data_IF_870192668156
#
_entry.id   IF_870192668156
#
_cell.length_a   1.000
_cell.length_b   1.000
_cell.length_c   1.000
_cell.angle_alpha   90.00
_cell.angle_beta   90.00
_cell.angle_gamma   90.00
#
_symmetry.space_group_name_H-M   'P 1'
#
loop_
_entity.id
_entity.type
_entity.pdbx_description
1 polymer ?
#
# COMPACT_ATOMS: atom_id res chain seq x y z
N UNK A 1 -5.01 -2.01 -38.50
CA UNK A 1 -4.87 -2.94 -37.35
C UNK A 1 -4.26 -2.93 -36.82
N UNK A 2 -3.05 -2.21 -36.32
CA UNK A 2 -2.11 -2.60 -35.44
C UNK A 2 -2.54 -2.99 -33.90
N UNK A 3 -1.99 -4.17 -32.96
CA UNK A 3 -2.62 -3.52 -31.86
C UNK A 3 -1.90 -3.11 -31.34
N UNK A 4 -2.46 -2.69 -30.45
CA UNK A 4 -2.16 -1.22 -29.69
C UNK A 4 -0.76 -1.37 -28.80
N UNK A 5 0.46 -1.03 -29.03
CA UNK A 5 1.74 -1.65 -28.02
C UNK A 5 2.13 -0.75 -26.87
N UNK A 6 0.73 -0.04 -26.46
CA UNK A 6 0.69 0.44 -25.03
C UNK A 6 0.89 -0.22 -24.30
N UNK A 7 1.31 -1.42 -24.33
CA UNK A 7 1.27 -2.31 -22.97
C UNK A 7 2.50 -2.92 -22.20
N UNK A 8 3.40 -2.42 -23.35
CA UNK A 8 4.88 -3.36 -23.59
C UNK A 8 5.91 -2.39 -22.50
N UNK A 9 5.56 -1.33 -22.12
CA UNK A 9 6.83 -0.04 -21.94
C UNK A 9 6.35 0.34 -19.85
N UNK A 10 5.52 -0.33 -19.51
CA UNK A 10 5.81 -0.14 -18.24
C UNK A 10 6.62 -0.56 -17.48
N UNK A 11 7.59 -0.24 -17.28
CA UNK A 11 8.72 -0.76 -15.99
C UNK A 11 7.90 -0.67 -14.48
N UNK A 12 8.67 -1.14 -14.18
CA UNK A 12 8.82 -1.52 -12.45
C UNK A 12 7.40 -0.46 -11.78
N UNK A 13 6.44 -0.52 -11.64
CA UNK A 13 5.55 0.34 -11.03
C UNK A 13 6.09 0.78 -9.53
N UNK A 14 6.22 -0.54 -8.67
CA UNK A 14 6.42 -0.41 -7.60
C UNK A 14 8.21 -0.14 -6.81
N UNK A 15 8.69 0.50 -6.21
CA UNK A 15 7.66 1.29 -5.33
C UNK A 15 7.21 2.36 -6.37
N UNK A 16 6.23 3.04 -5.20
CA UNK A 16 5.17 4.27 -6.10
C UNK A 16 6.08 5.14 -5.56
N UNK A 17 5.94 6.32 -6.27
CA UNK A 17 6.93 7.93 -6.26
C UNK A 17 5.51 8.69 -5.08
N UNK A 18 5.96 8.76 -3.77
CA UNK A 18 5.02 9.62 -3.34
C UNK A 18 4.96 10.60 -3.81
N UNK A 19 3.60 11.73 -3.59
CA UNK A 19 3.22 13.07 -3.67
C UNK A 19 4.08 13.69 -3.00
N UNK A 20 4.09 14.75 -3.21
CA UNK A 20 4.94 15.64 -2.75
C UNK A 20 4.43 16.25 -0.96
N UNK A 21 3.02 16.04 -1.20
CA UNK A 21 2.46 16.48 0.05
C UNK A 21 1.62 15.35 0.55
N UNK A 22 1.25 15.26 1.94
CA UNK A 22 0.25 14.05 2.39
C UNK A 22 -0.26 13.14 1.72
N UNK A 23 -0.74 12.17 1.14
CA UNK A 23 -1.09 11.45 -0.06
C UNK A 23 -2.83 11.02 0.89
N UNK A 24 -3.89 12.07 0.34
CA UNK A 24 -4.98 11.51 0.67
C UNK A 24 -5.91 10.48 0.76
N UNK A 25 -4.98 9.41 -0.13
CA UNK A 25 -5.43 8.19 -0.09
C UNK A 25 -5.13 7.16 0.94
N UNK A 26 -3.86 8.15 2.26
CA UNK A 26 -4.41 7.01 3.18
C UNK A 26 -4.75 7.22 4.58
N UNK A 27 -6.15 7.09 4.07
CA UNK A 27 -7.47 7.15 5.11
C UNK A 27 -7.39 6.14 6.15
N UNK A 28 -7.98 6.73 7.45
CA UNK A 28 -8.55 5.83 8.11
C UNK A 28 -9.49 4.52 7.56
N UNK A 29 -9.99 4.59 6.69
CA UNK A 29 -10.84 3.48 5.49
C UNK A 29 -10.13 2.45 5.25
N UNK A 30 -8.83 3.10 4.07
CA UNK A 30 -8.17 2.40 3.44
C UNK A 30 -7.07 1.30 4.90
N UNK A 31 -7.26 1.73 5.73
CA UNK A 31 -6.42 0.88 6.83
C UNK A 31 -7.11 -0.36 7.39
N UNK A 32 -8.74 0.07 7.08
CA UNK A 32 -9.58 -0.83 8.17
C UNK A 32 -9.71 -2.15 6.90
N UNK A 33 -9.77 -1.23 5.30
CA UNK A 33 -10.25 -2.72 4.57
C UNK A 33 -8.85 -3.39 4.01
N UNK A 34 -7.92 -2.76 4.51
CA UNK A 34 -6.23 -3.94 4.61
C UNK A 34 -6.34 -4.42 5.89
N UNK A 35 -6.90 -4.32 6.55
CA UNK A 35 -6.58 -5.50 8.27
C UNK A 35 -7.83 -6.02 7.65
N UNK A 36 -8.89 -5.83 7.33
CA UNK A 36 -9.99 -7.55 7.09
C UNK A 36 -9.45 -7.66 5.90
N UNK A 37 -8.66 -7.84 5.15
CA UNK A 37 -7.81 -9.09 4.01
C UNK A 37 -7.48 -9.50 4.61
N UNK A 38 -6.52 -9.14 5.10
CA UNK A 38 -5.12 -9.62 6.11
C UNK A 38 -5.76 -10.59 7.55
N UNK A 39 -6.88 -10.07 7.72
CA UNK A 39 -8.18 -10.78 8.45
C UNK A 39 -8.65 -12.32 7.98
N UNK A 40 -9.04 -11.88 7.21
CA UNK A 40 -9.72 -12.95 5.90
C UNK A 40 -8.72 -13.89 5.33
N UNK A 41 -7.41 -13.66 5.28
CA UNK A 41 -6.16 -14.67 5.14
C UNK A 41 -5.39 -15.67 6.68
N UNK A 42 -6.30 -14.80 7.67
CA UNK A 42 -5.95 -15.73 8.74
C UNK A 42 -4.57 -14.53 10.03
N UNK A 43 -4.86 -13.67 9.74
CA UNK A 43 -3.61 -12.99 10.36
C UNK A 43 -3.94 -12.17 11.47
N UNK A 44 -3.95 -11.78 12.56
CA UNK A 44 -4.69 -11.22 13.64
C UNK A 44 -4.93 -9.75 13.63
N UNK A 45 -6.09 -9.50 13.67
CA UNK A 45 -7.12 -8.38 13.49
C UNK A 45 -6.13 -7.50 14.47
N UNK A 46 -6.07 -6.18 14.00
CA UNK A 46 -4.54 -5.13 14.91
C UNK A 46 -6.64 -5.03 16.08
N UNK A 47 -5.11 -4.81 17.16
CA UNK A 47 -6.37 -4.50 18.57
C UNK A 47 -6.39 -3.50 19.40
N UNK A 48 -5.07 -2.71 19.11
CA UNK A 48 -4.56 -1.61 20.04
C UNK A 48 -4.69 -0.20 18.80
N UNK A 49 -4.69 0.92 19.35
CA UNK A 49 -4.79 2.26 18.63
C UNK A 49 -3.26 2.43 17.92
N UNK A 50 -2.60 1.95 18.55
CA UNK A 50 -0.86 1.44 18.17
C UNK A 50 -0.67 1.01 17.29
N UNK A 51 -1.42 -0.38 16.78
CA UNK A 51 -1.26 -1.61 15.89
C UNK A 51 -2.00 -0.78 14.65
N UNK A 52 -2.73 -0.06 14.67
CA UNK A 52 -3.32 0.62 13.47
C UNK A 52 -2.78 1.70 13.37
N UNK A 53 -1.91 2.43 13.66
CA UNK A 53 -0.73 3.47 13.33
C UNK A 53 0.39 2.53 12.74
N UNK A 54 0.84 1.51 13.31
CA UNK A 54 1.82 0.62 12.91
C UNK A 54 1.58 -0.05 11.00
N UNK A 55 0.60 -0.59 11.41
CA UNK A 55 -0.53 -1.27 10.09
C UNK A 55 -0.32 0.06 8.91
N UNK A 56 -0.79 0.89 9.14
CA UNK A 56 -0.85 2.55 8.23
C UNK A 56 0.75 2.46 7.60
N UNK A 57 1.38 2.46 9.47
CA UNK A 57 2.91 2.83 8.51
C UNK A 57 3.58 1.85 7.52
N UNK A 58 3.25 0.89 7.93
CA UNK A 58 3.45 -0.44 7.30
C UNK A 58 2.93 -0.25 5.38
N UNK A 59 2.11 0.20 5.45
CA UNK A 59 1.13 -0.31 4.18
C UNK A 59 1.77 1.20 3.79
N UNK A 60 2.16 2.63 4.19
CA UNK A 60 2.78 3.74 3.55
C UNK A 60 4.31 3.49 2.82
N UNK A 61 5.50 2.38 4.25
CA UNK A 61 6.39 1.97 3.76
C UNK A 61 6.93 1.03 2.38
N UNK A 62 5.79 0.22 1.93
CA UNK A 62 5.35 -1.06 1.48
C UNK A 62 5.27 -0.49 -0.11
N UNK A 63 4.57 0.52 -0.08
CA UNK A 63 3.63 1.64 -1.17
C UNK A 63 4.73 2.31 -1.99
N UNK A 64 5.21 3.08 -1.01
CA UNK A 64 6.50 3.93 -1.12
C UNK A 64 8.17 3.65 -1.09
N UNK A 65 8.33 2.44 -0.66
CA UNK A 65 9.69 1.84 -1.23
C UNK A 65 10.56 2.48 0.15
N UNK A 66 10.15 3.39 0.99
CA UNK A 66 10.91 3.68 2.30
C UNK A 66 11.11 2.79 3.54
N UNK A 67 10.69 1.40 3.22
CA UNK A 67 11.00 0.19 3.90
C UNK A 67 10.87 -1.19 3.26
N UNK A 68 12.19 -1.34 2.17
CA UNK A 68 12.06 -2.36 1.62
C UNK A 68 13.85 -2.55 1.66
N UNK A 69 13.93 -3.80 2.10
CA UNK A 69 14.76 -4.77 2.55
C UNK A 69 16.81 -3.74 2.45
N UNK A 70 16.76 -3.89 4.24
CA UNK A 70 18.05 -4.23 4.30
C UNK A 70 18.50 -5.59 4.82
#
# INVERSE_FOLDING_TARGET
MTPDSTLAAAGRVYPITPPPDDDARFTAGLVLDVADVLTQHGYPRPVSGLDWVELKMALFRFLYGMGGAA
#
